data_IF_661486421598
#
_entry.id   IF_661486421598
#
_cell.length_a   1.000
_cell.length_b   1.000
_cell.length_c   1.000
_cell.angle_alpha   90.00
_cell.angle_beta   90.00
_cell.angle_gamma   90.00
#
_symmetry.space_group_name_H-M   'P 1'
#
loop_
_entity.id
_entity.type
_entity.pdbx_description
1 polymer ?
#
# COMPACT_ATOMS: atom_id res chain seq x y z
N UNK A 1 -4.52 -7.86 -22.93
CA UNK A 1 -5.18 -6.41 -21.60
C UNK A 1 -4.86 -5.35 -21.71
N UNK A 2 -5.44 -4.39 -21.97
CA UNK A 2 -4.70 -2.86 -21.98
C UNK A 2 -3.29 -2.95 -21.00
N UNK A 3 -2.77 -2.46 -21.15
CA UNK A 3 -1.47 -1.66 -21.10
C UNK A 3 -2.41 -0.43 -19.18
N UNK A 4 -3.02 0.08 -19.61
CA UNK A 4 -3.65 0.77 -18.56
C UNK A 4 -3.84 0.19 -17.21
N UNK A 5 -5.16 -0.99 -17.61
CA UNK A 5 -5.64 -1.73 -16.95
C UNK A 5 -4.73 -2.67 -16.16
N UNK A 6 -3.47 -3.14 -16.67
CA UNK A 6 -2.50 -3.39 -15.71
C UNK A 6 -1.51 -2.64 -14.90
N UNK A 7 -1.17 -1.72 -15.06
CA UNK A 7 -0.82 -0.35 -14.33
C UNK A 7 -2.15 -0.46 -13.07
N UNK A 8 -2.98 0.03 -13.78
CA UNK A 8 -4.24 0.20 -12.33
C UNK A 8 -4.03 -1.02 -11.17
N UNK A 9 -4.36 -2.18 -12.03
CA UNK A 9 -4.37 -3.64 -11.53
C UNK A 9 -3.09 -3.62 -10.21
N UNK A 10 -1.50 -3.51 -10.62
CA UNK A 10 -0.55 -3.33 -10.24
C UNK A 10 -0.67 -2.69 -9.02
N UNK A 11 -0.94 -1.23 -9.24
CA UNK A 11 -1.23 -0.27 -7.72
C UNK A 11 -1.93 -0.84 -6.65
N UNK A 12 -3.28 -1.67 -7.26
CA UNK A 12 -4.42 -1.96 -6.13
C UNK A 12 -3.99 -3.18 -5.62
N UNK A 13 -3.16 -4.00 -6.51
CA UNK A 13 -2.71 -5.59 -5.45
C UNK A 13 -1.46 -4.72 -4.34
N UNK A 14 -0.80 -3.80 -5.23
CA UNK A 14 0.57 -3.34 -3.73
C UNK A 14 -0.46 -3.10 -2.89
N UNK A 15 -1.26 -1.70 -2.98
CA UNK A 15 -2.18 -1.40 -2.02
C UNK A 15 -2.81 -2.42 -0.82
N UNK A 16 -3.25 -3.26 -1.82
CA UNK A 16 -3.83 -3.98 -0.92
C UNK A 16 -3.54 -5.22 0.17
N UNK A 17 -2.46 -5.67 -0.77
CA UNK A 17 -1.24 -6.28 0.24
C UNK A 17 -0.56 -5.82 1.30
N UNK A 18 -0.88 -4.32 1.29
CA UNK A 18 -0.09 -3.52 2.36
C UNK A 18 -0.97 -3.44 3.17
N UNK A 19 -2.38 -3.35 3.39
CA UNK A 19 -3.30 -3.70 3.89
C UNK A 19 -3.97 -4.32 4.73
N UNK A 20 -4.00 -5.59 3.72
CA UNK A 20 -4.21 -6.96 4.73
C UNK A 20 -2.61 -7.37 5.56
N UNK A 21 -1.48 -6.97 5.52
CA UNK A 21 -0.56 -6.99 6.35
C UNK A 21 -0.65 -6.19 7.59
N UNK A 22 -0.33 -5.27 7.57
CA UNK A 22 -0.45 -4.04 8.49
C UNK A 22 -2.06 -3.23 8.79
N UNK A 23 -2.96 -3.67 8.14
CA UNK A 23 -4.38 -3.52 9.15
C UNK A 23 -5.23 -4.91 9.36
N UNK A 24 -5.76 -5.39 8.68
CA UNK A 24 -6.15 -6.75 8.71
C UNK A 24 -6.18 -7.83 9.37
N UNK A 25 -4.51 -7.96 9.23
CA UNK A 25 -3.89 -8.93 10.32
C UNK A 25 -4.18 -8.79 11.50
N UNK A 26 -3.19 -7.42 11.94
CA UNK A 26 -3.87 -7.21 13.48
C UNK A 26 -4.91 -7.37 13.84
N UNK A 27 -5.75 -6.54 13.06
CA UNK A 27 -7.48 -6.71 13.80
C UNK A 27 -7.58 -8.08 13.76
N UNK A 28 -7.50 -8.64 12.74
CA UNK A 28 -8.02 -10.57 13.15
C UNK A 28 -7.81 -11.61 14.16
N UNK A 29 -6.44 -11.05 14.65
CA UNK A 29 -5.50 -11.35 15.52
C UNK A 29 -5.63 -11.19 16.77
N UNK A 30 -6.12 -9.74 16.78
CA UNK A 30 -5.99 -9.18 18.36
C UNK A 30 -7.22 -9.79 19.35
N UNK A 31 -7.00 -10.19 20.08
CA UNK A 31 -7.84 -10.66 21.11
C UNK A 31 -9.19 -9.42 21.84
N UNK A 32 -8.58 -8.27 21.50
CA UNK A 32 -9.86 -7.30 20.78
C UNK A 32 -11.20 -7.68 20.45
N UNK A 33 -10.96 -8.54 19.45
CA UNK A 33 -12.33 -8.79 18.75
C UNK A 33 -13.28 -9.62 19.28
N UNK A 34 -12.96 -10.19 20.51
CA UNK A 34 -13.98 -11.16 21.36
C UNK A 34 -14.49 -11.07 22.50
N UNK A 35 -14.21 -9.74 23.00
CA UNK A 35 -14.20 -9.34 24.36
C UNK A 35 -15.15 -7.99 24.10
N UNK A 36 -15.98 -7.16 23.18
CA UNK A 36 -16.85 -7.13 23.31
C UNK A 36 -17.44 -4.95 23.65
N UNK A 37 -16.01 -4.81 24.03
CA UNK A 37 -15.68 -3.26 23.66
C UNK A 37 -14.70 -2.63 23.21
N UNK A 38 -14.99 -1.42 22.53
CA UNK A 38 -14.22 -1.17 21.45
C UNK A 38 -14.05 0.35 21.71
N UNK A 39 -12.96 1.34 22.27
CA UNK A 39 -12.73 2.39 22.31
C UNK A 39 -11.58 2.34 20.79
N UNK A 40 -11.99 3.08 19.73
CA UNK A 40 -11.21 3.26 18.32
C UNK A 40 -9.66 3.96 18.76
N UNK A 41 -9.42 4.70 19.58
CA UNK A 41 -7.96 5.01 19.99
C UNK A 41 -7.06 3.38 20.57
N UNK A 42 -7.57 2.56 20.90
CA UNK A 42 -7.08 1.48 21.04
C UNK A 42 -6.78 0.57 20.44
N UNK A 43 -7.69 0.37 19.61
CA UNK A 43 -7.32 -0.49 18.03
C UNK A 43 -6.26 0.40 17.20
N UNK A 44 -6.47 1.88 17.33
CA UNK A 44 -5.49 2.59 16.91
C UNK A 44 -4.00 2.13 17.42
N UNK A 45 -3.92 2.26 18.41
CA UNK A 45 -3.23 1.69 19.21
C UNK A 45 -1.94 0.86 18.85
N UNK A 46 -3.17 -0.98 19.25
CA UNK A 46 -2.76 -1.76 18.71
C UNK A 46 -2.27 -2.06 17.52
N UNK A 47 -2.96 -1.17 16.18
CA UNK A 47 -2.38 -1.79 15.18
C UNK A 47 -0.89 -0.80 14.73
N UNK A 48 -0.27 0.68 15.63
CA UNK A 48 0.33 0.85 15.72
C UNK A 48 1.48 -0.13 16.27
N UNK A 49 1.48 -0.19 17.31
CA UNK A 49 2.62 -1.23 18.49
C UNK A 49 2.43 -2.32 17.71
N UNK A 50 1.68 -2.99 16.76
CA UNK A 50 1.44 -4.14 16.14
C UNK A 50 2.47 -3.93 14.30
N UNK A 51 2.49 -2.39 13.93
CA UNK A 51 3.20 -2.19 12.89
C UNK A 51 5.13 -2.03 13.49
N UNK A 52 5.01 -2.13 14.60
CA UNK A 52 6.36 -1.32 15.36
C UNK A 52 6.80 -2.71 15.85
N UNK A 53 6.60 -4.07 15.82
CA UNK A 53 6.85 -4.77 16.85
C UNK A 53 6.73 -5.96 15.57
N UNK A 54 6.87 -5.71 14.38
CA UNK A 54 6.92 -6.78 13.49
C UNK A 54 8.16 -6.81 12.89
N UNK A 55 8.97 -7.96 12.42
CA UNK A 55 10.73 -7.91 12.47
C UNK A 55 10.65 -6.81 11.17
N UNK A 56 12.25 -6.20 10.81
CA UNK A 56 12.50 -5.86 9.40
C UNK A 56 12.37 -6.11 8.66
N UNK A 57 12.66 -8.26 8.48
CA UNK A 57 12.61 -9.27 7.11
C UNK A 57 11.02 -8.42 7.04
N UNK A 58 9.76 -8.41 7.85
CA UNK A 58 8.21 -8.50 7.39
C UNK A 58 8.09 -6.98 6.62
N UNK A 59 8.75 -6.13 7.18
CA UNK A 59 8.78 -4.86 6.71
C UNK A 59 9.16 -4.89 5.03
N UNK A 60 10.66 -5.18 5.05
CA UNK A 60 11.12 -6.07 3.87
C UNK A 60 10.13 -6.57 2.88
N UNK A 61 9.58 -7.74 3.17
CA UNK A 61 9.05 -8.05 2.54
C UNK A 61 7.43 -7.27 2.09
N UNK A 62 7.21 -6.57 2.62
CA UNK A 62 5.47 -5.79 2.29
C UNK A 62 6.26 -4.74 1.56
N UNK A 63 7.28 -4.41 2.51
CA UNK A 63 6.96 -3.00 1.68
C UNK A 63 8.10 -2.65 0.39
N UNK A 64 8.90 -3.77 0.31
CA UNK A 64 10.07 -3.65 -0.74
C UNK A 64 9.91 -4.58 -1.37
N UNK A 65 9.54 -5.94 -0.80
CA UNK A 65 10.25 -6.89 -1.86
C UNK A 65 8.36 -6.96 -3.06
N UNK A 66 6.88 -6.87 -2.00
CA UNK A 66 5.86 -6.81 -3.28
C UNK A 66 6.04 -5.74 -4.22
N UNK A 67 6.32 -4.62 -4.18
CA UNK A 67 6.21 -3.43 -5.23
C UNK A 67 6.81 -4.08 -6.04
N UNK A 68 8.52 -4.80 -5.72
CA UNK A 68 9.57 -5.12 -6.97
C UNK A 68 8.79 -6.02 -7.86
N UNK A 69 8.20 -6.89 -7.13
CA UNK A 69 7.95 -8.28 -7.87
C UNK A 69 7.12 -8.47 -8.68
N UNK A 70 5.90 -7.40 -8.03
CA UNK A 70 4.57 -6.61 -8.58
C UNK A 70 5.21 -5.26 -10.11
N UNK A 71 5.79 -4.87 -10.18
CA UNK A 71 6.56 -4.21 -10.89
C UNK A 71 7.00 -5.19 -12.33
N UNK A 72 7.80 -5.67 -11.51
CA UNK A 72 8.41 -6.50 -12.50
C UNK A 72 7.47 -7.32 -13.33
N UNK A 73 6.57 -8.31 -12.59
CA UNK A 73 5.45 -8.92 -13.29
C UNK A 73 4.71 -8.07 -14.54
N UNK A 74 4.24 -7.12 -13.99
CA UNK A 74 3.44 -6.42 -14.76
C UNK A 74 3.62 -5.69 -15.94
N UNK A 75 5.28 -5.27 -15.70
CA UNK A 75 6.20 -4.69 -16.92
C UNK A 75 6.58 -5.54 -17.77
N UNK A 76 6.93 -7.04 -17.00
CA UNK A 76 7.06 -8.37 -18.08
C UNK A 76 5.67 -8.60 -18.81
N UNK A 77 4.67 -8.67 -17.96
CA UNK A 77 2.90 -8.78 -19.18
C UNK A 77 2.80 -7.78 -19.53
N UNK A 78 3.25 -6.52 -19.54
CA UNK A 78 2.74 -5.76 -20.84
C UNK A 78 4.03 -6.22 -21.63
N UNK A 79 5.09 -6.10 -21.53
CA UNK A 79 5.71 -6.05 -22.75
C UNK A 79 5.76 -7.44 -23.55
N UNK A 80 5.16 -8.37 -22.92
CA UNK A 80 5.25 -9.84 -23.88
C UNK A 80 3.81 -9.88 -24.57
N UNK A 81 2.95 -8.50 -24.14
CA UNK A 81 1.44 -8.17 -25.23
C UNK A 81 2.07 -7.21 -26.14
N UNK A 82 3.38 -7.13 -26.39
CA UNK A 82 3.48 -6.11 -27.25
C UNK A 82 3.71 -4.60 -26.99
N UNK A 83 3.00 -4.09 -25.73
CA UNK A 83 3.05 -2.65 -25.73
C UNK A 83 4.16 -1.86 -24.67
N UNK A 84 4.81 -1.93 -25.01
CA UNK A 84 6.52 -1.61 -24.81
C UNK A 84 6.26 -0.34 -25.18
N UNK A 85 6.64 0.75 -23.87
CA UNK A 85 6.87 2.05 -24.05
C UNK A 85 7.12 2.91 -22.94
N UNK A 86 7.39 3.89 -22.93
CA UNK A 86 7.79 4.62 -22.05
C UNK A 86 6.96 5.19 -20.82
N UNK A 87 5.78 5.17 -21.57
CA UNK A 87 4.31 5.74 -21.56
C UNK A 87 4.01 4.92 -20.64
N UNK A 88 3.64 3.63 -21.16
CA UNK A 88 3.25 2.38 -19.99
C UNK A 88 4.32 2.19 -18.66
N UNK A 89 5.43 1.99 -19.38
CA UNK A 89 6.80 1.59 -17.84
C UNK A 89 6.39 3.03 -16.71
N UNK A 90 6.36 4.21 -16.98
CA UNK A 90 5.79 5.09 -16.08
C UNK A 90 4.58 4.79 -15.42
N UNK A 91 3.21 4.42 -15.87
CA UNK A 91 1.69 4.59 -15.78
C UNK A 91 2.16 2.93 -14.88
N UNK A 92 2.62 2.51 -15.20
CA UNK A 92 3.12 1.04 -14.27
C UNK A 92 3.65 1.14 -12.63
N UNK A 93 4.62 1.83 -13.06
CA UNK A 93 5.32 2.36 -11.71
C UNK A 93 4.94 3.44 -10.64
N UNK A 94 4.25 4.22 -11.64
CA UNK A 94 3.60 5.50 -10.76
C UNK A 94 2.59 4.81 -10.11
N UNK A 95 1.43 3.84 -10.63
CA UNK A 95 0.38 3.50 -9.83
C UNK A 95 0.92 2.00 -8.76
N UNK A 96 2.28 1.64 -8.67
CA UNK A 96 2.30 0.63 -8.03
C UNK A 96 2.96 1.72 -6.64
N UNK A 97 3.11 2.86 -6.91
CA UNK A 97 3.79 3.83 -5.76
C UNK A 97 2.70 4.06 -5.08
N UNK A 98 1.49 4.73 -6.13
CA UNK A 98 0.02 5.57 -5.59
C UNK A 98 -0.72 4.45 -5.12
N UNK A 99 -0.70 3.30 -5.48
CA UNK A 99 -1.39 2.34 -4.44
C UNK A 99 -1.43 2.15 -2.94
N UNK A 100 -0.23 2.43 -2.67
CA UNK A 100 -0.21 1.69 -1.06
C UNK A 100 -0.25 3.31 -0.42
N UNK A 101 -0.13 4.58 -0.93
CA UNK A 101 -0.32 5.95 -0.40
C UNK A 101 -1.94 5.74 -0.33
N UNK A 102 -2.41 6.02 -1.85
CA UNK A 102 -4.44 6.04 -1.74
C UNK A 102 -4.89 4.56 -0.29
N UNK A 103 -4.32 3.78 0.00
CA UNK A 103 -4.90 2.89 0.53
C UNK A 103 -4.29 2.65 2.00
N UNK A 104 -3.51 3.70 2.18
CA UNK A 104 -3.28 4.36 3.74
C UNK A 104 -4.10 5.67 4.10
N UNK A 105 -4.21 5.76 3.40
CA UNK A 105 -5.33 7.65 3.11
C UNK A 105 -6.77 7.18 3.15
N UNK A 106 -7.21 5.77 2.53
CA UNK A 106 -8.15 5.24 2.60
C UNK A 106 -8.54 4.50 3.82
N UNK A 107 -7.81 3.86 4.23
CA UNK A 107 -7.65 3.31 5.43
C UNK A 107 -8.10 4.52 7.19
N UNK A 108 -7.14 5.19 6.85
CA UNK A 108 -7.24 6.61 7.79
C UNK A 108 -9.16 7.01 7.68
N UNK A 109 -9.39 7.11 6.51
CA UNK A 109 -10.36 7.97 6.61
C UNK A 109 -11.38 7.19 6.81
N UNK A 110 -11.83 5.70 6.63
CA UNK A 110 -12.43 5.03 7.33
C UNK A 110 -12.59 5.14 8.75
N UNK A 111 -11.35 4.47 9.31
CA UNK A 111 -10.84 4.72 10.76
C UNK A 111 -11.49 5.82 11.21
N UNK A 112 -11.46 6.89 10.57
CA UNK A 112 -11.94 8.38 11.16
C UNK A 112 -13.54 8.54 11.62
N UNK A 113 -14.40 8.16 10.18
CA UNK A 113 -15.14 7.70 9.92
C UNK A 113 -16.06 7.09 10.71
N UNK A 114 -15.44 5.89 11.28
CA UNK A 114 -15.49 5.03 12.28
C UNK A 114 -15.92 5.73 13.99
N UNK A 115 -14.97 6.45 13.99
CA UNK A 115 -15.46 7.39 15.21
C UNK A 115 -15.70 8.56 15.29
N UNK A 116 -16.44 9.20 13.99
CA UNK A 116 -17.21 10.07 14.39
C UNK A 116 -18.78 9.73 14.70
N UNK A 117 -19.00 8.36 14.03
CA UNK A 117 -20.23 8.06 14.69
C UNK A 117 -20.16 7.61 15.73
N UNK A 118 -19.29 7.46 16.39
CA UNK A 118 -19.28 6.62 17.90
C UNK A 118 -18.84 7.98 18.91
N UNK A 119 -18.62 9.20 18.42
CA UNK A 119 -18.16 10.05 19.17
C UNK A 119 -17.72 11.36 18.26
N UNK A 120 -18.83 12.01 17.69
CA UNK A 120 -18.03 13.23 16.77
C UNK A 120 -17.49 14.02 17.61
N UNK A 121 -17.35 14.57 18.83
CA UNK A 121 -16.38 15.40 19.67
C UNK A 121 -15.38 15.30 19.67
N UNK A 122 -14.89 13.93 19.39
CA UNK A 122 -13.28 13.35 19.76
C UNK A 122 -13.34 13.33 18.03
N UNK A 123 -13.47 12.93 17.12
CA UNK A 123 -13.31 12.67 15.66
C UNK A 123 -12.93 13.90 15.19
N UNK A 124 -13.28 15.35 15.55
CA UNK A 124 -13.01 16.57 15.19
C UNK A 124 -11.75 17.19 15.86
N UNK A 125 -11.25 17.09 17.02
CA UNK A 125 -10.04 17.03 17.70
C UNK A 125 -9.27 16.10 17.22
N UNK A 126 -9.62 14.76 16.65
CA UNK A 126 -8.65 13.49 16.28
C UNK A 126 -8.02 13.63 15.07
N UNK A 127 -8.92 14.47 14.34
CA UNK A 127 -8.48 14.81 12.88
C UNK A 127 -7.27 15.53 12.45
N UNK A 128 -7.23 16.49 13.53
CA UNK A 128 -5.97 17.80 13.86
C UNK A 128 -4.25 16.96 13.47
N UNK A 129 -4.90 15.68 14.20
CA UNK A 129 -3.70 15.40 14.80
C UNK A 129 -3.36 13.47 13.92
N UNK A 130 -4.17 12.85 13.47
CA UNK A 130 -4.40 11.88 12.64
C UNK A 130 -4.44 12.27 10.91
N UNK A 131 -4.76 12.97 10.67
CA UNK A 131 -4.28 13.29 9.25
C UNK A 131 -3.26 13.30 8.86
N UNK A 132 -2.03 14.63 9.84
CA UNK A 132 -0.77 14.76 9.14
C UNK A 132 -0.37 13.57 9.43
N UNK A 133 -0.54 12.82 10.28
CA UNK A 133 0.53 11.10 10.59
C UNK A 133 -0.24 10.60 9.75
N UNK A 134 -1.33 9.90 8.80
CA UNK A 134 -1.35 9.51 7.92
C UNK A 134 -0.79 9.83 6.82
N UNK A 135 -0.74 11.44 6.72
CA UNK A 135 -0.05 11.52 5.43
C UNK A 135 1.31 11.44 5.59
N UNK A 136 2.53 11.45 6.15
CA UNK A 136 4.06 11.81 6.67
C UNK A 136 4.04 9.83 6.56
N UNK A 137 3.02 8.70 7.48
CA UNK A 137 3.10 7.38 6.71
C UNK A 137 2.72 7.36 5.51
N UNK A 138 1.64 7.48 4.81
CA UNK A 138 2.08 7.50 3.59
C UNK A 138 3.34 7.88 2.42
N UNK A 139 3.78 8.90 2.75
CA UNK A 139 4.59 9.59 2.46
C UNK A 139 6.05 8.63 2.32
N UNK A 140 6.21 8.12 3.73
CA UNK A 140 7.18 7.11 3.76
C UNK A 140 7.03 5.64 3.16
N UNK A 141 6.14 5.26 3.09
CA UNK A 141 5.55 4.12 2.58
C UNK A 141 5.64 4.52 1.15
N UNK A 142 5.44 5.53 0.52
CA UNK A 142 5.38 5.59 -1.45
C UNK A 142 6.90 6.03 -1.34
N UNK A 143 8.05 6.65 -0.62
CA UNK A 143 8.96 6.94 -0.91
C UNK A 143 9.82 5.26 -0.89
N UNK A 144 9.57 4.33 -0.30
CA UNK A 144 10.19 3.00 0.05
C UNK A 144 9.73 2.48 -1.12
N UNK A 145 8.46 2.32 -1.37
CA UNK A 145 7.61 1.60 -2.53
C UNK A 145 8.06 2.46 -3.92
N UNK A 146 8.42 3.54 -4.33
CA UNK A 146 9.10 4.20 -5.17
C UNK A 146 10.41 3.81 -5.46
N UNK A 147 11.18 3.36 -4.07
CA UNK A 147 12.76 2.82 -4.32
C UNK A 147 12.50 0.97 -5.22
N UNK A 148 11.77 0.33 -4.95
CA UNK A 148 11.70 -1.02 -5.27
C UNK A 148 10.76 -0.80 -6.63
N UNK A 149 9.81 0.19 -6.95
CA UNK A 149 9.17 0.01 -8.52
C UNK A 149 9.81 0.58 -9.41
N UNK A 150 10.87 1.60 -8.99
CA UNK A 150 12.29 1.98 -10.10
C UNK A 150 13.26 0.85 -10.01
N UNK A 151 13.80 0.27 -8.83
CA UNK A 151 14.55 -1.15 -9.24
C UNK A 151 14.04 -2.50 -10.22
N UNK A 152 12.55 -2.71 -9.32
CA UNK A 152 11.82 -3.39 -10.92
C UNK A 152 11.80 -3.25 -11.89
N UNK A 153 11.34 -2.01 -12.10
CA UNK A 153 11.55 -1.13 -13.76
C UNK A 153 13.27 -2.08 -14.44
N UNK A 154 14.15 -1.19 -13.33
CA UNK A 154 15.32 -1.19 -13.97
C UNK A 154 16.01 -3.03 -14.13
N UNK A 155 15.64 -3.75 -13.33
CA UNK A 155 15.67 -4.88 -13.82
C UNK A 155 14.89 -5.70 -15.04
N UNK A 156 13.47 -5.21 -15.37
CA UNK A 156 13.30 -5.29 -16.68
C UNK A 156 13.59 -5.25 -17.87
N UNK A 157 13.67 -3.57 -17.92
CA UNK A 157 14.44 -2.69 -18.75
C UNK A 157 16.05 -3.66 -19.04
N UNK A 158 16.75 -4.44 -17.86
CA UNK A 158 18.02 -4.86 -18.42
C UNK A 158 17.92 -6.70 -18.84
N UNK A 159 16.78 -7.09 -18.12
CA UNK A 159 16.74 -8.74 -18.32
C UNK A 159 15.80 -9.12 -19.19
N UNK A 160 14.64 -8.13 -19.12
CA UNK A 160 12.87 -8.40 -19.41
C UNK A 160 12.49 -8.83 -20.85
N UNK A 161 11.68 -9.48 -21.37
CA UNK A 161 11.25 -9.45 -22.45
C UNK A 161 11.36 -8.27 -23.28
N UNK A 162 11.97 -8.06 -24.76
CA UNK A 162 11.92 -7.87 -25.31
C UNK A 162 10.54 -7.38 -26.41
N UNK A 163 10.11 -5.66 -26.88
CA UNK A 163 9.44 -5.92 -27.80
C UNK A 163 9.50 -6.80 -28.76
N UNK A 164 8.20 -7.57 -28.97
CA UNK A 164 8.58 -7.54 -30.71
C UNK A 164 8.74 -6.86 -31.53
N UNK A 165 9.94 -6.88 -32.62
CA UNK A 165 9.19 -5.89 -33.95
C UNK A 165 8.34 -6.07 -34.46
#
# INVERSE_FOLDING_TARGET
>A
MEPGVLAVLSGVMTGLIGAVAYFLVPLVTSEYVNTGGRDSLEITYYILESFFEQSVYYHVGVLVLVPLVITVLTLSLVRRGGHAGRSTDVAVVTTVIVGPFVTVLLGAAIAWGAIAVQSPAIAILGIIFALPIAVIFSACVAIVTAVSAVGGYALVKRFGPRSPD
#
